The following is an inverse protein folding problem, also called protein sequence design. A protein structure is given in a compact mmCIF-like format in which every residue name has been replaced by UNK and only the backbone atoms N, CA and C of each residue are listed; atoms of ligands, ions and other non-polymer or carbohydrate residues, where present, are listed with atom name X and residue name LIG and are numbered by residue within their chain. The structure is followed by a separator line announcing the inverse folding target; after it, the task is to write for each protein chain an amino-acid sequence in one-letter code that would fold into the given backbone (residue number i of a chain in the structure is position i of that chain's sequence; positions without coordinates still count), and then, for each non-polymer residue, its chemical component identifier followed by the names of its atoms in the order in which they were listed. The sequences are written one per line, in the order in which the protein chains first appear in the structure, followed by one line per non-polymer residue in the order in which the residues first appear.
data_IF_199710871970
#
_entry.id   IF_199710871970
#
_cell.length_a   1.000
_cell.length_b   1.000
_cell.length_c   1.000
_cell.angle_alpha   90.00
_cell.angle_beta   90.00
_cell.angle_gamma   90.00
#
_symmetry.space_group_name_H-M   'P 1'
#
loop_
_entity.id
_entity.type
_entity.pdbx_description
1 polymer ?
#
# COMPACT_ATOMS: atom_id res chain seq x y z
N UNK A 1 -4.38 -19.71 15.57
CA UNK A 1 -4.54 -18.75 17.76
C UNK A 1 -6.25 -19.83 17.83
N UNK A 2 -5.60 -20.61 18.75
CA UNK A 2 -6.65 -21.83 19.46
C UNK A 2 -8.13 -20.87 20.02
N UNK A 3 -8.73 -21.27 19.00
CA UNK A 3 -10.25 -20.83 19.80
C UNK A 3 -10.28 -21.69 21.33
N UNK A 4 -9.41 -22.33 21.54
CA UNK A 4 -9.27 -22.50 23.32
C UNK A 4 -8.73 -21.71 24.39
N UNK A 5 -8.31 -21.08 23.40
CA UNK A 5 -7.51 -20.02 24.51
C UNK A 5 -9.00 -18.55 25.40
N UNK A 6 -8.64 -18.13 26.30
CA UNK A 6 -9.63 -17.50 27.32
C UNK A 6 -9.22 -15.65 26.21
N UNK A 7 -10.38 -15.43 26.32
CA UNK A 7 -10.18 -13.58 25.70
C UNK A 7 -8.96 -12.65 26.09
N UNK A 8 -9.24 -12.48 27.25
CA UNK A 8 -7.87 -12.20 28.05
C UNK A 8 -6.72 -12.98 27.81
N UNK A 9 -6.38 -14.17 27.67
CA UNK A 9 -4.92 -14.39 26.96
C UNK A 9 -4.61 -14.41 25.57
N UNK A 10 -5.55 -14.20 24.46
CA UNK A 10 -5.01 -13.52 23.41
C UNK A 10 -5.13 -12.06 23.36
N UNK A 11 -5.59 -11.43 24.75
CA UNK A 11 -5.62 -10.12 24.35
C UNK A 11 -3.94 -9.64 25.37
N UNK A 12 -3.47 -10.76 25.79
CA UNK A 12 -2.08 -10.67 26.67
C UNK A 12 -1.16 -11.04 25.32
N UNK A 13 -1.56 -11.53 24.56
CA UNK A 13 -0.34 -12.04 23.48
C UNK A 13 -0.57 -10.84 22.66
N UNK A 14 -1.52 -10.40 22.55
CA UNK A 14 -1.18 -9.44 21.14
C UNK A 14 -0.68 -7.78 21.68
N UNK A 15 -0.87 -7.73 23.08
CA UNK A 15 -0.14 -7.04 24.17
C UNK A 15 1.72 -7.06 23.88
N UNK A 16 2.03 -7.91 24.26
CA UNK A 16 2.99 -8.91 24.09
C UNK A 16 3.92 -8.85 22.90
N UNK A 17 3.30 -9.25 21.73
CA UNK A 17 3.49 -9.14 19.97
C UNK A 17 3.73 -7.49 19.78
N UNK A 18 2.62 -7.23 20.21
CA UNK A 18 3.31 -4.97 19.58
C UNK A 18 4.31 -4.62 20.54
N UNK A 19 4.49 -4.91 21.61
CA UNK A 19 5.80 -4.84 22.64
C UNK A 19 6.99 -5.10 21.61
N UNK A 20 7.06 -6.30 21.81
CA UNK A 20 7.98 -7.16 20.49
C UNK A 20 8.45 -6.33 19.16
N UNK A 21 7.13 -6.05 18.29
CA UNK A 21 6.98 -5.29 16.96
C UNK A 21 7.62 -3.86 17.27
N UNK A 22 7.06 -3.44 18.13
CA UNK A 22 7.38 -1.97 18.58
C UNK A 22 8.93 -1.24 18.75
N UNK A 23 9.50 -2.24 19.30
CA UNK A 23 11.54 -3.00 19.79
C UNK A 23 11.97 -3.27 18.86
N UNK A 24 11.99 -3.94 18.07
CA UNK A 24 12.25 -4.65 16.77
C UNK A 24 12.04 -3.38 15.51
N UNK A 25 10.93 -2.90 15.24
CA UNK A 25 11.34 -1.86 14.43
C UNK A 25 11.61 -0.98 14.38
N UNK A 26 11.97 -0.26 16.24
CA UNK A 26 12.59 1.01 16.48
C UNK A 26 14.36 0.44 16.31
N UNK A 27 14.67 -0.38 16.63
CA UNK A 27 15.67 -1.26 16.52
C UNK A 27 16.37 -1.29 14.99
N UNK A 28 15.61 -2.01 14.17
CA UNK A 28 15.96 -2.53 12.63
C UNK A 28 15.92 -1.23 11.79
N UNK A 29 14.88 -0.27 12.06
CA UNK A 29 14.88 0.97 11.73
C UNK A 29 15.86 1.94 11.97
N UNK A 30 16.40 2.19 13.39
CA UNK A 30 17.72 2.79 13.21
C UNK A 30 19.08 2.49 12.92
N UNK A 31 18.97 1.14 12.46
CA UNK A 31 20.02 0.27 11.81
C UNK A 31 20.03 0.65 10.61
N UNK A 32 19.07 0.50 9.82
CA UNK A 32 18.80 1.08 8.63
C UNK A 32 19.13 2.74 8.07
N UNK A 33 19.02 3.39 9.32
CA UNK A 33 19.40 4.68 9.21
C UNK A 33 20.98 4.96 9.00
N UNK A 34 21.43 4.05 9.82
CA UNK A 34 22.97 4.30 10.14
C UNK A 34 23.46 3.50 8.73
N UNK A 35 22.85 2.98 8.13
CA UNK A 35 23.33 2.32 6.84
C UNK A 35 22.84 3.00 5.62
N UNK A 36 22.45 4.17 6.05
CA UNK A 36 22.06 5.61 4.96
C UNK A 36 21.04 5.11 4.31
N UNK A 37 20.16 3.90 4.55
CA UNK A 37 18.66 3.27 3.86
C UNK A 37 17.60 3.92 4.51
N UNK A 38 16.26 4.46 4.06
CA UNK A 38 15.45 4.23 4.69
C UNK A 38 15.01 3.64 5.83
N UNK A 39 14.11 4.20 7.11
CA UNK A 39 13.87 3.45 8.14
C UNK A 39 12.97 2.07 7.80
N UNK A 40 12.08 2.31 6.57
CA UNK A 40 10.82 1.21 6.41
C UNK A 40 11.31 0.23 5.99
N UNK A 41 12.53 0.07 4.88
CA UNK A 41 13.18 -1.08 4.86
C UNK A 41 13.58 -2.01 5.99
N UNK A 42 14.42 -0.54 7.46
CA UNK A 42 14.51 -2.01 8.19
C UNK A 42 13.41 -2.14 9.16
N UNK A 43 11.98 -1.89 9.17
CA UNK A 43 10.94 -2.14 9.62
C UNK A 43 10.40 -3.63 8.71
N UNK A 44 10.48 -3.64 7.84
CA UNK A 44 10.18 -4.46 6.97
C UNK A 44 10.79 -5.87 7.12
N UNK A 45 12.53 -5.78 7.22
CA UNK A 45 13.54 -6.58 7.90
C UNK A 45 12.89 -7.13 9.11
N UNK A 46 12.99 -6.26 9.89
CA UNK A 46 12.52 -6.39 11.58
C UNK A 46 11.10 -7.63 11.18
N UNK A 47 10.34 -7.18 10.61
CA UNK A 47 8.84 -8.45 9.97
C UNK A 47 9.44 -9.34 9.46
N UNK A 48 10.50 -9.57 8.72
CA UNK A 48 10.90 -11.18 8.47
C UNK A 48 11.49 -11.69 9.31
N UNK A 49 12.32 -11.08 10.32
CA UNK A 49 13.12 -11.73 11.34
C UNK A 49 12.28 -12.26 12.13
N UNK A 50 11.28 -11.40 13.37
CA UNK A 50 10.57 -12.12 14.30
C UNK A 50 9.25 -12.61 13.31
N UNK A 51 9.03 -12.44 12.17
CA UNK A 51 7.61 -13.19 11.36
C UNK A 51 7.91 -14.60 11.61
N UNK A 52 6.63 -15.19 11.57
CA UNK A 52 6.16 -16.45 11.27
C UNK A 52 6.90 -17.74 10.94
N UNK A 53 7.71 -17.21 9.79
CA UNK A 53 8.48 -17.74 8.85
C UNK A 53 9.91 -17.84 9.23
N UNK A 54 10.82 -17.22 10.43
CA UNK A 54 11.96 -17.47 10.66
C UNK A 54 11.92 -17.26 12.57
N UNK A 55 11.71 -16.63 13.04
CA UNK A 55 12.26 -16.60 14.17
C UNK A 55 10.80 -16.65 15.55
N UNK A 56 9.66 -15.94 14.91
CA UNK A 56 8.63 -16.22 15.55
C UNK A 56 7.66 -17.47 15.73
N UNK A 57 8.06 -18.48 15.14
CA UNK A 57 7.80 -19.61 15.15
C UNK A 57 8.38 -20.56 16.04
N UNK A 58 9.66 -20.09 16.57
CA UNK A 58 9.97 -20.52 17.68
C UNK A 58 9.74 -21.09 18.80
N UNK A 59 8.92 -21.59 19.34
CA UNK A 59 8.35 -22.66 20.59
C UNK A 59 9.34 -22.38 21.85
N UNK A 60 8.73 -21.88 22.85
CA UNK A 60 9.12 -21.43 24.29
C UNK A 60 8.50 -21.55 25.61
N UNK A 61 9.43 -23.01 25.71
CA UNK A 61 8.39 -23.41 26.91
C UNK A 61 7.87 -23.02 28.02
N UNK A 62 7.34 -21.94 27.91
CA UNK A 62 6.57 -21.07 28.57
C UNK A 62 5.05 -21.34 28.00
N UNK A 63 4.07 -21.33 29.44
CA UNK A 63 2.56 -21.07 29.55
C UNK A 63 1.75 -20.67 28.30
N UNK A 64 1.73 -20.78 27.13
CA UNK A 64 0.40 -20.46 26.11
C UNK A 64 1.80 -20.31 24.74
N UNK A 65 2.96 -20.39 24.87
CA UNK A 65 3.92 -20.10 23.56
C UNK A 65 4.35 -21.48 22.94
N UNK A 66 3.89 -22.68 22.98
CA UNK A 66 4.26 -23.84 22.52
C UNK A 66 4.69 -23.29 20.92
N UNK A 67 3.82 -22.77 20.31
CA UNK A 67 4.27 -22.44 18.95
C UNK A 67 4.81 -21.12 18.55
N UNK A 68 5.70 -20.33 19.74
CA UNK A 68 6.05 -18.97 19.59
C UNK A 68 5.39 -18.15 19.66
N UNK A 69 5.72 -16.60 19.55
CA UNK A 69 5.17 -15.68 20.20
C UNK A 69 4.30 -14.93 18.75
N UNK A 70 4.70 -15.87 17.56
CA UNK A 70 4.09 -15.19 16.22
C UNK A 70 3.78 -16.63 15.18
N UNK A 71 3.09 -17.35 15.82
CA UNK A 71 2.47 -18.86 14.81
C UNK A 71 2.60 -18.74 13.95
N UNK A 72 2.98 -19.60 13.23
CA UNK A 72 2.34 -19.44 11.57
C UNK A 72 0.45 -19.96 12.04
N UNK A 73 -0.13 -19.57 10.99
CA UNK A 73 -1.65 -19.57 10.96
C UNK A 73 -2.02 -20.58 9.45
N UNK A 74 -2.06 -21.50 10.11
CA UNK A 74 -2.63 -22.64 8.80
C UNK A 74 -3.73 -22.63 9.01
N UNK A 75 -4.42 -22.28 7.50
CA UNK A 75 -5.50 -22.40 6.54
C UNK A 75 -6.55 -21.37 6.73
N UNK A 76 -5.11 -20.14 6.94
CA UNK A 76 -5.60 -18.37 6.77
C UNK A 76 -4.89 -18.11 5.70
N UNK A 77 -5.79 -16.90 5.12
CA UNK A 77 -5.24 -16.15 4.01
C UNK A 77 -3.88 -15.14 4.34
N UNK A 78 -3.81 -15.07 5.63
CA UNK A 78 -2.67 -14.38 6.22
C UNK A 78 -1.87 -15.04 7.43
N UNK A 79 -0.77 -14.99 7.14
CA UNK A 79 0.45 -15.76 8.46
C UNK A 79 0.03 -15.65 9.43
N UNK A 80 -0.51 -14.69 10.03
CA UNK A 80 -0.75 -13.38 11.33
C UNK A 80 -1.75 -13.62 11.70
N UNK A 81 -2.17 -13.17 13.29
CA UNK A 81 -3.19 -13.37 13.48
C UNK A 81 -4.63 -11.89 13.23
N UNK A 82 -5.63 -12.68 12.82
CA UNK A 82 -6.39 -11.32 12.64
C UNK A 82 -6.39 -10.03 13.58
N UNK A 83 -6.93 -10.30 14.54
CA UNK A 83 -6.20 -8.46 15.18
C UNK A 83 -4.99 -7.87 15.22
N UNK A 84 -3.74 -8.81 14.82
CA UNK A 84 -2.63 -7.84 14.61
C UNK A 84 -2.79 -7.63 13.14
N UNK A 85 -3.50 -8.15 12.16
CA UNK A 85 -3.14 -7.62 10.81
C UNK A 85 -4.19 -6.53 10.75
N UNK A 86 -5.83 -6.65 11.93
CA UNK A 86 -6.71 -5.37 11.60
C UNK A 86 -5.50 -4.15 12.29
N UNK A 87 -4.80 -4.19 13.08
CA UNK A 87 -4.32 -3.20 13.50
C UNK A 87 -2.92 -2.59 13.08
N UNK A 88 -2.52 -3.34 12.04
CA UNK A 88 -1.67 -2.87 10.78
C UNK A 88 -2.09 -2.30 9.84
N UNK A 89 -3.34 -2.46 9.53
CA UNK A 89 -4.53 -2.28 8.52
C UNK A 89 -4.42 -0.84 8.98
N UNK A 90 -5.31 -0.52 10.11
CA UNK A 90 -5.51 0.77 10.68
C UNK A 90 -3.85 1.61 10.71
N UNK A 91 -2.70 0.70 10.82
CA UNK A 91 -1.35 1.56 10.72
C UNK A 91 -1.29 2.48 9.06
N UNK A 92 -1.40 1.56 8.20
CA UNK A 92 -1.76 1.80 6.94
C UNK A 92 -3.12 2.86 6.58
N UNK A 93 -4.03 2.92 7.19
CA UNK A 93 -4.97 4.09 7.09
C UNK A 93 -4.66 5.55 7.66
N UNK A 94 -3.85 5.53 8.72
CA UNK A 94 -2.99 6.62 9.60
C UNK A 94 -1.91 7.07 8.42
N UNK A 95 -1.09 5.95 7.85
CA UNK A 95 0.05 6.84 7.03
C UNK A 95 -0.56 7.82 6.12
N UNK A 96 -1.20 7.09 5.25
CA UNK A 96 -2.13 7.57 4.04
C UNK A 96 -2.97 8.96 4.30
N UNK A 97 -3.39 8.82 5.52
CA UNK A 97 -4.02 10.19 5.65
C UNK A 97 -3.31 11.68 6.32
N UNK A 98 -1.91 11.08 6.64
CA UNK A 98 -0.91 11.96 7.00
C UNK A 98 -0.48 12.80 5.67
N UNK A 99 0.08 11.04 4.91
CA UNK A 99 0.52 11.77 3.61
C UNK A 99 -0.10 12.90 2.85
N UNK A 100 -2.16 12.76 2.71
CA UNK A 100 -2.94 13.41 2.27
C UNK A 100 -2.78 14.81 3.36
N UNK A 101 -2.62 14.69 4.63
CA UNK A 101 -2.46 16.12 4.95
C UNK A 101 -1.06 16.84 4.40
N UNK A 102 -0.25 16.25 3.99
CA UNK A 102 1.15 16.91 3.58
C UNK A 102 1.81 17.36 2.39
N UNK A 103 0.06 16.45 2.12
CA UNK A 103 0.32 16.73 0.53
C UNK A 103 0.08 18.59 -0.20
N UNK A 104 0.85 19.14 -0.51
CA UNK A 104 0.20 20.63 -1.82
C UNK A 104 -1.25 20.17 -2.49
N UNK A 105 -2.29 21.05 -2.32
CA UNK A 105 -3.29 20.59 -3.01
C UNK A 105 -2.78 21.14 -4.47
N UNK A 106 -2.29 22.75 -4.29
CA UNK A 106 -1.89 23.30 -5.86
C UNK A 106 -1.38 22.41 -6.81
N UNK A 107 0.08 21.96 -6.17
CA UNK A 107 0.69 20.78 -7.08
C UNK A 107 -0.32 19.62 -7.43
N UNK A 108 -0.75 19.27 -6.52
CA UNK A 108 -1.80 18.04 -6.58
C UNK A 108 -1.99 18.35 -8.14
N UNK A 109 -3.20 19.69 -8.38
CA UNK A 109 -4.01 20.03 -9.24
C UNK A 109 -3.18 20.03 -10.81
N UNK A 110 -2.17 20.61 -10.17
CA UNK A 110 -0.87 21.19 -11.20
C UNK A 110 -0.70 19.79 -11.93
N UNK A 111 0.26 18.66 -10.97
CA UNK A 111 0.51 17.96 -11.52
C UNK A 111 -0.48 15.99 -12.16
N UNK A 112 -1.58 16.65 -11.86
CA UNK A 112 -3.26 15.49 -11.32
C UNK A 112 -2.64 14.64 -13.17
N UNK A 113 -2.78 15.85 -13.72
CA UNK A 113 -2.71 15.40 -15.33
C UNK A 113 -1.34 14.15 -16.06
N UNK A 114 0.21 14.53 -15.21
CA UNK A 114 0.81 14.06 -15.46
C UNK A 114 0.97 12.72 -15.05
N UNK A 115 0.73 12.80 -13.49
CA UNK A 115 0.26 12.05 -12.50
C UNK A 115 -0.64 10.58 -13.30
N UNK A 116 -1.55 11.37 -13.91
CA UNK A 116 -2.26 10.44 -14.89
C UNK A 116 -1.67 9.50 -15.73
N UNK A 117 -1.12 10.51 -16.89
CA UNK A 117 -0.26 9.91 -17.80
C UNK A 117 0.82 9.04 -17.18
N UNK A 118 1.65 9.49 -16.20
CA UNK A 118 2.79 8.57 -15.57
C UNK A 118 2.17 7.11 -14.95
N UNK A 119 1.29 7.24 -13.89
CA UNK A 119 0.32 5.93 -13.41
C UNK A 119 -0.22 4.97 -14.72
N UNK A 120 -0.59 5.38 -15.90
CA UNK A 120 -0.68 4.89 -16.85
C UNK A 120 -0.13 4.33 -17.47
N UNK A 121 1.10 4.96 -17.98
CA UNK A 121 2.78 4.34 -18.35
C UNK A 121 3.27 3.21 -17.56
N UNK A 122 3.48 3.33 -16.26
CA UNK A 122 3.52 2.31 -15.22
C UNK A 122 3.00 0.86 -14.91
N UNK A 123 1.54 1.53 -15.31
CA UNK A 123 0.53 -0.15 -15.27
C UNK A 123 0.71 -0.82 -16.75
N UNK A 124 0.70 -0.42 -17.55
CA UNK A 124 1.00 -0.84 -19.40
C UNK A 124 2.39 -1.54 -19.50
N UNK A 125 3.58 -0.75 -19.06
CA UNK A 125 4.81 -1.35 -19.23
C UNK A 125 4.94 -2.85 -18.16
N UNK A 126 4.80 -2.46 -17.21
CA UNK A 126 4.51 -3.54 -15.79
C UNK A 126 4.17 -4.73 -16.16
N UNK A 127 2.76 -4.41 -16.33
CA UNK A 127 1.76 -5.28 -17.27
C UNK A 127 2.42 -6.67 -18.32
N UNK A 128 2.59 -5.92 -19.61
CA UNK A 128 3.60 -6.29 -20.86
C UNK A 128 4.53 -6.77 -20.06
N UNK A 129 5.81 -6.23 -19.80
CA UNK A 129 6.88 -6.94 -18.88
C UNK A 129 6.79 -7.95 -18.31
N UNK A 130 5.61 -8.15 -17.03
CA UNK A 130 5.53 -8.98 -16.76
C UNK A 130 4.74 -10.31 -16.74
N UNK A 131 3.82 -10.09 -17.62
CA UNK A 131 3.73 -10.99 -18.83
C UNK A 131 4.38 -11.95 -19.68
N UNK A 132 5.59 -11.29 -20.23
CA UNK A 132 6.19 -11.80 -21.35
C UNK A 132 7.27 -12.58 -20.32
N UNK A 133 7.58 -11.87 -19.36
CA UNK A 133 8.50 -13.29 -18.32
C UNK A 133 7.88 -13.99 -18.29
N UNK A 134 6.39 -14.41 -17.45
CA UNK A 134 5.62 -15.41 -17.93
C UNK A 134 5.83 -16.03 -19.01
N UNK A 135 5.51 -15.38 -19.92
CA UNK A 135 5.69 -16.54 -21.34
C UNK A 135 6.62 -16.81 -21.55
N UNK A 136 7.92 -16.41 -20.60
CA UNK A 136 9.26 -17.11 -21.40
C UNK A 136 9.74 -18.00 -20.19
N UNK A 137 9.69 -17.84 -18.46
CA UNK A 137 9.47 -19.27 -17.89
C UNK A 137 8.83 -20.06 -18.10
N UNK A 138 7.22 -19.59 -18.71
CA UNK A 138 6.38 -20.74 -18.52
C UNK A 138 6.70 -21.73 -19.51
N UNK A 139 6.94 -21.02 -20.84
CA UNK A 139 7.11 -21.30 -22.02
C UNK A 139 5.58 -21.35 -22.52
N UNK A 140 4.51 -20.31 -22.22
CA UNK A 140 2.93 -20.24 -22.31
C UNK A 140 3.03 -19.22 -23.36
N UNK A 141 1.67 -19.16 -23.68
CA UNK A 141 1.11 -17.92 -24.72
C UNK A 141 0.93 -16.51 -23.77
N UNK A 142 1.10 -15.36 -24.53
CA UNK A 142 0.41 -14.09 -23.75
C UNK A 142 -0.81 -14.18 -23.28
N UNK A 143 -2.18 -15.00 -23.57
CA UNK A 143 -3.60 -15.48 -23.04
C UNK A 143 -3.47 -16.25 -22.09
N UNK A 144 -2.21 -16.71 -21.91
CA UNK A 144 -1.98 -18.12 -20.57
C UNK A 144 -2.77 -17.46 -19.44
N UNK A 145 -3.36 -17.98 -18.69
CA UNK A 145 -3.61 -17.15 -17.46
C UNK A 145 -2.81 -17.01 -16.21
N UNK A 146 -2.08 -18.29 -16.38
CA UNK A 146 -0.26 -17.71 -15.47
C UNK A 146 0.16 -17.03 -15.98
N UNK A 147 0.34 -16.63 -17.27
CA UNK A 147 1.32 -15.27 -17.36
C UNK A 147 0.41 -13.90 -17.27
N UNK A 148 -0.69 -13.75 -17.24
CA UNK A 148 -1.58 -12.79 -17.01
C UNK A 148 -1.58 -12.39 -15.80
N UNK A 149 -1.82 -13.50 -14.83
CA UNK A 149 -1.69 -12.85 -13.19
C UNK A 149 -0.16 -12.98 -12.73
N UNK A 150 0.94 -12.52 -13.45
CA UNK A 150 2.40 -12.27 -13.69
C UNK A 150 2.30 -11.20 -13.88
N UNK A 151 1.87 -10.93 -15.01
CA UNK A 151 1.43 -9.29 -15.52
C UNK A 151 0.94 -8.74 -14.68
N UNK A 152 -0.29 -9.12 -14.08
CA UNK A 152 -1.29 -7.79 -13.23
C UNK A 152 -0.35 -8.29 -11.49
N UNK A 153 0.80 -9.09 -11.38
CA UNK A 153 1.46 -8.93 -9.75
C UNK A 153 2.51 -7.81 -10.40
N UNK A 154 3.15 -7.98 -11.47
CA UNK A 154 4.33 -6.66 -11.72
C UNK A 154 4.02 -5.29 -12.26
N UNK A 155 1.88 -5.19 -11.93
CA UNK A 155 1.81 -3.56 -12.10
C UNK A 155 1.66 -3.03 -10.13
N UNK A 156 1.27 -4.03 -9.60
CA UNK A 156 1.23 -3.24 -8.29
C UNK A 156 2.32 -2.32 -7.59
N UNK A 157 1.96 -1.35 -7.20
CA UNK A 157 2.56 -0.38 -6.14
C UNK A 157 2.58 -0.37 -5.13
N UNK A 158 3.57 -0.22 -4.46
CA UNK A 158 3.21 0.17 -2.55
C UNK A 158 3.16 1.58 -2.42
N UNK A 159 1.70 2.20 -2.60
CA UNK A 159 2.00 3.95 -2.03
C UNK A 159 2.37 4.34 -0.48
N UNK A 160 1.98 3.45 0.01
CA UNK A 160 2.45 3.06 1.68
C UNK A 160 3.85 3.11 1.76
N UNK A 161 4.49 2.23 1.08
CA UNK A 161 6.27 2.67 1.04
C UNK A 161 6.91 3.57 0.94
N UNK A 162 6.35 4.25 -0.47
CA UNK A 162 6.68 5.27 -1.26
C UNK A 162 6.27 6.78 -0.72
N UNK A 163 4.76 6.60 -0.31
CA UNK A 163 4.72 8.23 0.98
C UNK A 163 5.42 7.79 1.72
N UNK A 164 6.30 6.67 2.61
CA UNK A 164 6.83 6.95 4.14
C UNK A 164 8.12 7.41 3.59
N UNK A 165 8.56 7.32 2.56
CA UNK A 165 10.11 7.63 2.09
C UNK A 165 10.00 8.91 1.62
N UNK A 166 8.88 9.54 0.78
CA UNK A 166 8.78 10.80 0.86
C UNK A 166 8.28 12.01 2.08
N UNK A 167 7.88 11.36 2.60
CA UNK A 167 7.78 12.49 4.17
C UNK A 167 9.20 12.18 5.27
N UNK A 168 9.31 10.58 4.88
CA UNK A 168 11.27 10.90 5.87
C UNK A 168 12.58 11.66 5.02
N UNK A 169 12.18 12.13 3.77
CA UNK A 169 12.90 12.71 2.46
C UNK A 169 12.14 14.37 2.82
N UNK A 170 11.12 14.46 3.28
CA UNK A 170 10.52 16.03 3.29
C UNK A 170 10.43 16.40 1.73
N UNK A 171 9.93 15.21 0.84
CA UNK A 171 10.00 15.75 -0.41
C UNK A 171 8.52 15.26 -0.96
N UNK A 172 7.31 15.24 0.11
CA UNK A 172 5.87 15.21 -0.85
C UNK A 172 5.39 16.29 -1.62
N UNK A 173 5.60 17.39 -0.93
CA UNK A 173 5.35 18.64 -1.68
C UNK A 173 5.74 19.20 -2.80
N UNK A 174 7.01 18.50 -3.13
CA UNK A 174 8.27 18.41 -4.01
C UNK A 174 7.08 18.09 -5.68
N UNK A 175 7.67 18.83 -7.06
CA UNK A 175 6.75 18.27 -8.23
C UNK A 175 6.93 16.86 -8.45
N UNK A 176 7.98 15.83 -8.13
CA UNK A 176 8.49 14.62 -8.09
C UNK A 176 7.22 13.94 -7.02
N UNK A 177 7.34 14.66 -5.88
CA UNK A 177 6.80 13.92 -4.96
C UNK A 177 5.29 13.69 -5.32
N UNK A 178 4.73 14.57 -5.51
CA UNK A 178 2.99 15.23 -6.10
C UNK A 178 2.90 14.42 -6.65
N UNK A 179 3.73 14.21 -8.34
CA UNK A 179 3.60 13.20 -9.22
C UNK A 179 3.60 11.77 -9.21
N UNK A 180 4.25 11.23 -8.41
CA UNK A 180 4.46 10.21 -7.70
C UNK A 180 3.31 9.74 -6.79
N UNK A 181 2.67 10.20 -5.87
CA UNK A 181 1.81 9.79 -5.02
C UNK A 181 -0.19 10.26 -5.88
N UNK A 182 0.24 11.01 -6.91
CA UNK A 182 -0.83 11.13 -7.99
C UNK A 182 -0.31 9.88 -8.77
N UNK A 183 0.42 9.63 -9.20
CA UNK A 183 -0.05 8.46 -10.38
C UNK A 183 0.56 6.91 -9.58
N UNK A 184 0.39 7.24 -8.28
CA UNK A 184 0.20 5.85 -7.41
C UNK A 184 -1.11 5.14 -7.11
N UNK A 185 -1.93 6.76 -6.87
CA UNK A 185 -3.57 6.18 -6.50
C UNK A 185 -4.13 6.41 -7.97
N UNK A 186 -3.79 6.40 -8.84
CA UNK A 186 -4.56 6.15 -10.38
C UNK A 186 -3.95 4.57 -10.78
N UNK A 187 -2.70 4.18 -10.42
CA UNK A 187 -2.28 2.72 -11.09
C UNK A 187 -2.80 1.80 -9.96
N UNK A 188 -3.38 2.16 -8.14
CA UNK A 188 -4.08 1.50 -7.87
C UNK A 188 -5.69 1.58 -8.36
N UNK A 189 -6.36 2.39 -9.16
CA UNK A 189 -8.01 2.03 -9.77
C UNK A 189 -7.53 1.49 -10.79
N UNK A 190 -6.40 1.56 -11.61
CA UNK A 190 -6.37 0.88 -12.39
C UNK A 190 -5.75 -0.62 -12.72
N UNK A 191 -5.02 -1.05 -11.47
CA UNK A 191 -4.30 -2.15 -11.13
C UNK A 191 -5.86 -3.08 -10.97
N UNK A 192 -6.79 -2.56 -10.22
CA UNK A 192 -8.11 -3.23 -10.14
C UNK A 192 -9.25 -3.50 -11.49
N UNK A 193 -8.62 -2.72 -12.26
CA UNK A 193 -9.40 -2.91 -13.32
C UNK A 193 -8.46 -4.11 -14.48
N UNK A 194 -7.41 -3.79 -14.27
CA UNK A 194 -6.68 -5.04 -15.13
C UNK A 194 -6.72 -6.10 -14.15
N UNK A 195 -7.12 -6.32 -12.99
CA UNK A 195 -7.40 -7.43 -12.38
C UNK A 195 -9.24 -8.20 -12.72
N UNK A 196 -9.69 -7.20 -12.66
CA UNK A 196 -11.06 -7.57 -13.02
C UNK A 196 -10.98 -8.29 -14.70
N UNK A 197 -10.19 -7.30 -15.74
CA UNK A 197 -9.94 -8.06 -17.00
C UNK A 197 -9.46 -9.28 -17.14
N UNK A 198 -8.42 -9.50 -16.45
CA UNK A 198 -7.13 -11.00 -16.30
C UNK A 198 -8.38 -11.57 -16.11
N UNK A 199 -9.38 -11.38 -14.83
CA UNK A 199 -10.42 -12.76 -14.00
C UNK A 199 -11.45 -12.91 -14.94
N UNK A 200 -12.18 -11.99 -15.97
CA UNK A 200 -12.90 -12.00 -16.81
C UNK A 200 -12.38 -12.96 -17.93
N UNK A 201 -11.03 -12.79 -18.36
CA UNK A 201 -10.58 -13.59 -19.48
C UNK A 201 -10.28 -15.19 -18.66
N UNK A 202 -10.13 -15.22 -17.55
CA UNK A 202 -9.60 -16.87 -16.71
C UNK A 202 -10.61 -17.60 -16.93
N UNK A 203 -12.02 -16.63 -16.38
CA UNK A 203 -13.44 -17.41 -16.37
C UNK A 203 -13.78 -17.70 -17.68
N UNK A 204 -13.60 -17.30 -18.88
CA UNK A 204 -14.30 -17.52 -20.08
C UNK A 204 -12.83 -18.90 -20.30
N UNK A 205 -12.01 -18.39 -20.52
CA UNK A 205 -10.75 -19.77 -20.42
C UNK A 205 -11.18 -21.17 -20.00
N UNK A 206 -11.70 -20.84 -18.91
CA UNK A 206 -12.49 -22.15 -17.90
C UNK A 206 -13.37 -22.57 -18.09
N UNK A 207 -14.45 -22.14 -19.18
CA UNK A 207 -15.56 -22.00 -19.40
C UNK A 207 -15.74 -22.77 -21.00
N UNK A 208 -15.64 -24.02 -21.51
CA UNK A 208 -16.11 -24.50 -22.66
C UNK A 208 -17.53 -23.64 -23.40
N UNK A 209 -17.17 -22.33 -24.19
CA UNK A 209 -18.20 -21.57 -24.87
C UNK A 209 -18.81 -20.41 -23.81
N UNK A 210 -17.90 -20.02 -22.78
CA UNK A 210 -17.99 -18.67 -22.30
C UNK A 210 -17.68 -17.78 -23.30
N UNK A 211 -18.36 -16.00 -22.65
CA UNK A 211 -17.77 -15.02 -23.35
C UNK A 211 -17.54 -14.20 -22.47
N UNK A 212 -16.50 -13.59 -22.71
CA UNK A 212 -16.30 -12.00 -21.64
C UNK A 212 -17.38 -11.51 -21.67
N UNK A 213 -17.75 -10.83 -20.38
CA UNK A 213 -18.83 -9.99 -20.17
C UNK A 213 -17.96 -8.41 -19.79
N UNK A 214 -17.74 -8.10 -21.23
CA UNK A 214 -17.06 -6.47 -21.22
C UNK A 214 -18.19 -5.61 -20.59
N UNK A 215 -19.44 -5.69 -20.57
CA UNK A 215 -19.98 -4.76 -19.88
C UNK A 215 -19.96 -4.73 -18.55
N UNK A 216 -19.99 -6.13 -17.68
CA UNK A 216 -19.34 -5.90 -16.32
C UNK A 216 -18.14 -5.82 -15.72
N UNK A 217 -16.87 -5.79 -17.06
CA UNK A 217 -15.94 -5.18 -16.52
C UNK A 217 -15.94 -3.61 -17.09
N UNK A 218 -16.67 -2.70 -17.86
CA UNK A 218 -16.46 -1.53 -18.18
C UNK A 218 -17.15 -0.90 -17.09
N UNK A 219 -18.27 -1.57 -16.34
CA UNK A 219 -19.01 -1.15 -15.22
C UNK A 219 -18.55 -0.94 -14.13
N UNK A 220 -17.12 -2.09 -14.02
CA UNK A 220 -16.42 -1.94 -12.67
C UNK A 220 -15.29 -1.01 -13.01
N UNK A 221 -14.97 -0.24 -14.15
CA UNK A 221 -13.96 0.69 -14.65
C UNK A 221 -14.57 1.92 -14.44
N UNK A 222 -15.88 2.04 -14.79
CA UNK A 222 -16.43 3.39 -15.06
C UNK A 222 -17.13 3.55 -13.12
N UNK A 223 -17.58 2.38 -12.16
CA UNK A 223 -18.05 2.50 -11.10
C UNK A 223 -16.59 2.86 -9.93
N UNK A 224 -15.79 2.40 -10.13
CA UNK A 224 -14.49 2.52 -9.60
C UNK A 224 -13.92 4.03 -9.68
N UNK A 225 -13.43 4.67 -11.00
CA UNK A 225 -13.18 5.89 -11.02
C UNK A 225 -14.15 6.99 -10.81
N UNK A 226 -15.49 6.50 -11.23
CA UNK A 226 -16.58 7.78 -10.89
C UNK A 226 -16.62 7.68 -9.23
N UNK A 227 -16.44 6.79 -8.44
CA UNK A 227 -16.20 7.01 -6.58
C UNK A 227 -15.22 7.37 -6.99
N UNK A 228 -13.82 7.19 -6.91
CA UNK A 228 -12.57 7.98 -6.71
C UNK A 228 -12.71 9.37 -6.86
N UNK A 229 -12.95 9.92 -8.04
CA UNK A 229 -13.21 11.36 -8.77
C UNK A 229 -14.33 11.91 -7.61
N UNK A 230 -15.93 11.26 -7.99
CA UNK A 230 -17.14 11.93 -7.15
C UNK A 230 -16.58 12.53 -5.48
N UNK A 231 -15.75 11.16 -4.89
CA UNK A 231 -15.63 11.61 -3.78
C UNK A 231 -14.24 12.36 -3.29
N UNK A 232 -13.09 12.43 -4.12
CA UNK A 232 -12.11 13.40 -4.08
C UNK A 232 -12.81 14.97 -4.45
N UNK A 233 -13.73 15.33 -5.34
CA UNK A 233 -13.77 16.62 -5.76
C UNK A 233 -15.13 16.58 -5.01
N UNK A 234 -16.04 15.79 -4.30
CA UNK A 234 -17.20 15.96 -2.77
C UNK A 234 -15.98 16.54 -1.59
N UNK A 235 -15.21 16.03 -1.18
CA UNK A 235 -13.98 16.20 -0.24
C UNK A 235 -13.52 17.30 -0.67
N UNK A 236 -12.85 17.51 -1.28
CA UNK A 236 -12.85 19.10 -1.75
C UNK A 236 -13.35 20.54 -1.70
N UNK A 237 -14.55 20.08 -2.23
CA UNK A 237 -15.74 21.07 -2.16
C UNK A 237 -16.49 21.78 -0.07
N UNK A 238 -16.13 20.24 -0.08
CA UNK A 238 -17.09 19.99 1.30
C UNK A 238 -15.76 21.00 2.58
N UNK A 239 -14.65 20.70 1.86
CA UNK A 239 -12.93 20.93 2.66
C UNK A 239 -13.27 21.83 3.94
N UNK A 240 -13.98 23.12 3.24
CA UNK A 240 -13.58 24.07 4.29
C UNK A 240 -15.21 23.90 5.55
N UNK A 241 -16.73 23.42 5.29
CA UNK A 241 -17.31 23.11 5.84
C UNK A 241 -17.05 21.61 6.73
N UNK A 242 -16.03 20.67 6.30
CA UNK A 242 -15.56 19.63 7.27
C UNK A 242 -14.72 20.25 8.53
N UNK A 243 -13.65 21.52 7.95
CA UNK A 243 -12.90 22.17 8.69
C UNK A 243 -13.97 22.65 9.89
N UNK A 244 -14.92 23.57 9.45
CA UNK A 244 -16.27 24.11 10.40
C UNK A 244 -16.47 23.36 11.22
N UNK A 245 -16.97 22.69 10.58
CA UNK A 245 -17.58 21.47 11.90
C UNK A 245 -16.77 20.90 12.94
N UNK A 246 -15.14 20.38 12.32
CA UNK A 246 -14.53 19.56 13.21
C UNK A 246 -14.14 20.78 14.22
N UNK A 247 -14.24 22.18 14.01
CA UNK A 247 -13.61 23.88 14.70
C UNK A 247 -14.95 23.71 15.77
N UNK A 248 -15.80 22.92 15.88
CA UNK A 248 -17.29 23.49 16.63
C UNK A 248 -16.71 22.82 17.99
N UNK A 249 -15.72 21.75 18.39
CA UNK A 249 -15.26 20.86 18.95
C UNK A 249 -14.68 21.87 19.92
N UNK A 250 -14.14 23.01 19.28
CA UNK A 250 -12.74 23.70 19.79
C UNK A 250 -11.47 23.26 20.67
N UNK A 251 -11.59 21.87 21.08
CA UNK A 251 -10.33 21.00 21.41
C UNK A 251 -9.04 20.76 20.16
N UNK A 252 -8.36 21.02 19.55
CA UNK A 252 -7.45 21.22 19.06
C UNK A 252 -7.09 19.07 18.72
N UNK A 253 -7.46 18.47 19.75
CA UNK A 253 -6.72 17.04 20.28
C UNK A 253 -8.48 16.61 19.62
N UNK A 254 -9.52 16.95 20.00
CA UNK A 254 -10.81 16.39 20.04
C UNK A 254 -10.74 16.49 18.38
N UNK A 255 -10.46 17.95 17.38
CA UNK A 255 -10.81 17.53 15.90
C UNK A 255 -10.49 16.69 15.28
N UNK A 256 -8.64 16.69 15.76
CA UNK A 256 -7.64 15.85 14.93
C UNK A 256 -8.21 14.67 15.28
N UNK A 257 -8.77 13.74 16.80
CA UNK A 257 -8.95 12.57 16.68
C UNK A 257 -10.05 12.50 15.49
N UNK A 258 -11.53 13.17 15.44
CA UNK A 258 -12.62 13.63 14.61
C UNK A 258 -11.96 13.52 13.31
N UNK A 259 -11.01 14.04 12.76
CA UNK A 259 -10.69 13.96 11.35
C UNK A 259 -10.01 12.39 11.18
N UNK A 260 -9.55 12.16 12.06
CA UNK A 260 -9.11 10.88 11.81
C UNK A 260 -9.90 9.59 11.65
N UNK A 261 -11.08 9.85 12.61
CA UNK A 261 -12.57 9.06 12.66
C UNK A 261 -13.59 9.39 11.35
N UNK A 262 -13.31 10.53 10.42
CA UNK A 262 -13.76 10.66 9.42
C UNK A 262 -12.60 10.10 7.92
N UNK A 263 -11.81 9.57 8.50
CA UNK A 263 -10.49 9.24 7.30
C UNK A 263 -10.96 7.56 7.50
N UNK A 264 -11.48 7.22 8.89
CA UNK A 264 -11.57 5.67 8.90
C UNK A 264 -12.94 5.24 8.26
N UNK A 265 -13.68 6.40 8.29
CA UNK A 265 -15.36 6.03 8.07
C UNK A 265 -15.27 5.90 6.24
N UNK A 266 -14.42 7.10 5.75
CA UNK A 266 -14.02 6.94 4.54
C UNK A 266 -13.30 5.94 4.04
N UNK A 267 -12.42 5.07 4.74
CA UNK A 267 -11.91 3.96 4.17
C UNK A 267 -12.61 3.17 4.19
N UNK A 268 -13.36 2.59 5.05
CA UNK A 268 -14.16 1.32 5.43
C UNK A 268 -15.60 1.88 4.36
N UNK A 269 -15.71 2.91 4.00
CA UNK A 269 -16.69 2.93 2.34
C UNK A 269 -16.09 2.59 1.39
N UNK A 270 -14.82 3.13 1.26
CA UNK A 270 -13.80 2.65 -0.08
C UNK A 270 -13.77 1.40 -0.30
N UNK A 271 -13.75 0.49 0.87
CA UNK A 271 -13.60 -1.10 0.68
C UNK A 271 -15.23 -1.59 0.62
N UNK A 272 -16.23 -0.80 1.22
CA UNK A 272 -17.30 -1.61 0.41
C UNK A 272 -17.72 -1.09 -1.01
N UNK A 273 -16.87 -0.38 -1.21
CA UNK A 273 -17.16 -0.25 -2.61
C UNK A 273 -16.24 -0.87 -3.58
N UNK A 274 -14.79 -1.99 -2.91
CA UNK A 274 -14.36 -2.60 -3.92
C UNK A 274 -12.95 -1.43 -4.11
N UNK A 275 -12.80 -0.75 -3.65
CA UNK A 275 -11.40 0.18 -3.39
C UNK A 275 -10.55 -0.04 -2.56
N UNK A 276 -9.21 0.54 -2.63
CA UNK A 276 -8.01 0.21 -1.64
C UNK A 276 -8.95 1.20 -0.34
N UNK A 277 -8.81 0.43 1.03
CA UNK A 277 -8.75 1.79 2.05
C UNK A 277 -8.25 2.93 2.42
N UNK A 278 -6.42 3.08 1.85
CA UNK A 278 -6.00 3.75 1.76
C UNK A 278 -6.13 4.55 0.60
N UNK A 279 -6.44 4.41 -0.30
CA UNK A 279 -7.08 5.80 -1.45
C UNK A 279 -8.29 6.42 -0.31
N UNK A 280 -9.28 5.98 0.59
CA UNK A 280 -10.26 7.09 1.09
C UNK A 280 -9.64 7.70 2.60
N UNK A 281 -8.51 7.32 2.77
CA UNK A 281 -7.83 7.82 4.11
C UNK A 281 -6.92 8.92 3.77
N UNK A 282 -5.94 8.78 2.02
CA UNK A 282 -5.19 9.84 1.18
C UNK A 282 -6.48 10.82 1.14
N UNK A 283 -7.66 10.84 -0.01
CA UNK A 283 -8.68 11.46 -0.13
C UNK A 283 -8.55 12.48 0.93
N UNK A 284 -9.08 12.10 2.25
CA UNK A 284 -9.35 12.88 3.33
C UNK A 284 -8.38 13.76 3.68
N UNK A 285 -7.26 13.16 3.88
CA UNK A 285 -6.36 14.47 4.36
C UNK A 285 -5.96 14.93 3.27
N UNK A 286 -5.61 14.62 1.90
CA UNK A 286 -5.84 16.00 1.08
C UNK A 286 -7.19 16.73 0.48
N UNK A 287 -8.21 16.02 1.01
CA UNK A 287 -9.29 17.44 0.99
C UNK A 287 -9.13 18.25 2.75
N UNK A 288 -8.52 17.93 3.56
CA UNK A 288 -8.24 18.75 4.76
C UNK A 288 -6.93 19.45 4.71
N UNK A 289 -5.83 19.22 3.53
CA UNK A 289 -4.43 19.68 3.18
C UNK A 289 -4.19 21.45 3.66
N UNK A 290 -5.12 22.06 3.05
CA UNK A 290 -5.32 23.12 2.99
C UNK A 290 -6.42 24.31 3.93
N UNK A 291 -6.86 22.92 4.88
CA UNK A 291 -7.37 23.97 5.57
C UNK A 291 -6.37 24.68 6.70
N UNK A 292 -6.87 25.88 7.72
CA UNK A 292 -6.19 26.29 8.67
C UNK A 292 -5.87 25.39 9.48
N UNK A 293 -6.97 24.16 10.14
CA UNK A 293 -6.77 22.87 10.77
C UNK A 293 -5.59 22.10 11.14
N UNK A 294 -5.05 22.10 9.82
CA UNK A 294 -4.14 20.49 8.89
C UNK A 294 -3.73 20.80 10.00
N UNK A 295 -2.22 21.56 10.22
CA UNK A 295 -0.63 21.59 10.90
C UNK A 295 -1.25 21.27 12.33
N UNK A 296 -2.63 21.31 13.11
CA UNK A 296 -2.96 21.40 14.05
C UNK A 296 -3.54 19.53 13.92
N UNK A 297 -4.07 18.75 13.06
CA UNK A 297 -4.25 17.12 12.77
C UNK A 297 -3.07 16.98 12.51
N UNK A 298 -1.96 17.04 12.13
CA UNK A 298 -0.82 16.78 11.86
C UNK A 298 0.46 16.31 13.12
N UNK A 299 0.25 17.46 13.69
CA UNK A 299 0.96 17.64 15.30
C UNK A 299 0.49 16.75 16.31
N UNK A 300 -0.80 16.83 16.57
CA UNK A 300 -1.26 16.11 17.28
C UNK A 300 -2.13 14.66 17.33
N UNK A 301 -1.87 14.37 16.10
CA UNK A 301 -2.00 12.45 15.40
C UNK A 301 -0.51 12.24 14.88
N UNK A 302 0.52 12.90 15.13
CA UNK A 302 1.85 12.53 15.31
C UNK A 302 2.34 11.19 16.14
N UNK A 303 2.27 11.72 16.95
CA UNK A 303 1.90 9.90 18.17
C UNK A 303 1.25 8.82 17.78
N UNK A 304 0.29 8.96 17.41
CA UNK A 304 -0.32 7.91 17.10
C UNK A 304 -0.02 6.92 15.55
N UNK A 305 0.67 7.96 14.51
CA UNK A 305 1.45 7.81 13.08
C UNK A 305 2.78 7.20 14.00
N UNK A 306 3.43 7.38 15.08
CA UNK A 306 4.70 6.77 15.21
C UNK A 306 4.45 5.72 15.64
N UNK A 307 3.38 5.21 16.68
CA UNK A 307 2.78 4.28 17.16
C UNK A 307 2.25 2.97 16.09
N UNK A 308 1.55 3.35 15.23
CA UNK A 308 0.76 2.26 14.13
C UNK A 308 1.81 2.34 13.01
N UNK A 309 2.48 2.88 12.40
CA UNK A 309 3.07 2.72 11.05
C UNK A 309 4.03 1.83 11.16
N UNK A 310 4.95 2.06 11.86
CA UNK A 310 6.37 0.70 12.31
C UNK A 310 5.59 -0.54 12.50
N UNK A 311 4.39 -0.69 12.87
CA UNK A 311 3.74 -1.73 13.41
C UNK A 311 3.19 -2.37 11.95
N UNK A 312 2.43 -1.60 10.84
CA UNK A 312 1.86 -1.93 9.79
C UNK A 312 3.48 -2.49 9.18
N UNK A 313 4.05 -2.11 8.79
CA UNK A 313 5.42 -2.08 8.23
C UNK A 313 5.96 -3.78 8.51
N UNK A 314 6.13 -3.39 10.01
CA UNK A 314 6.57 -5.00 10.31
C UNK A 314 5.96 -6.17 10.08
N UNK A 315 4.32 -6.01 10.52
CA UNK A 315 3.36 -6.73 10.25
C UNK A 315 3.85 -7.66 8.41
N UNK A 316 3.51 -5.76 7.58
CA UNK A 316 3.79 -6.48 6.30
C UNK A 316 5.04 -7.37 5.91
N UNK A 317 6.02 -6.98 6.87
CA UNK A 317 7.28 -8.02 6.48
C UNK A 317 7.01 -9.46 7.21
N UNK A 318 6.25 -9.77 7.85
CA UNK A 318 5.92 -11.09 8.73
C UNK A 318 5.10 -11.82 7.58
N UNK A 319 4.61 -11.01 6.13
CA UNK A 319 3.42 -11.77 5.44
C UNK A 319 4.90 -12.61 4.45
N UNK A 320 6.25 -11.72 4.45
CA UNK A 320 7.12 -12.68 3.45
C UNK A 320 7.71 -13.99 3.94
N UNK A 321 7.21 -15.09 3.38
CA UNK A 321 7.33 -16.51 3.82
C UNK A 321 9.45 -16.67 2.83
N UNK A 322 10.15 -16.47 3.80
CA UNK A 322 11.67 -16.42 3.21
C UNK A 322 11.75 -17.80 2.67
N UNK A 323 11.40 -19.18 3.63
CA UNK A 323 12.03 -20.58 3.17
C UNK A 323 11.69 -20.54 1.45
N UNK A 324 10.78 -19.88 1.03
CA UNK A 324 10.21 -20.20 -0.58
C UNK A 324 11.13 -19.99 -1.32
N UNK A 325 12.35 -18.70 -0.38
CA UNK A 325 13.81 -18.84 -1.34
C UNK A 325 14.98 -19.58 -1.82
N UNK A 326 14.60 -20.46 -0.40
CA UNK A 326 15.58 -21.71 -0.28
C UNK A 326 15.71 -22.72 -1.61
N UNK A 327 14.07 -22.55 -2.34
CA UNK A 327 14.17 -22.87 -3.87
C UNK A 327 15.11 -22.57 -4.92
N UNK A 328 16.27 -22.66 -5.47
CA UNK A 328 16.98 -22.07 -6.37
C UNK A 328 16.53 -21.99 -7.72
N UNK A 329 15.45 -22.28 -7.86
CA UNK A 329 14.63 -22.32 -9.28
C UNK A 329 13.96 -20.92 -9.13
N UNK A 330 13.08 -21.21 -7.76
CA UNK A 330 12.17 -19.89 -7.72
C UNK A 330 13.03 -18.64 -7.21
N UNK A 331 14.11 -19.06 -6.39
CA UNK A 331 14.81 -17.62 -6.74
C UNK A 331 15.16 -17.10 -7.79
N UNK A 332 16.15 -17.88 -8.78
CA UNK A 332 15.91 -17.33 -9.88
C UNK A 332 14.94 -16.72 -10.66
N UNK A 333 13.86 -16.86 -10.45
CA UNK A 333 12.89 -16.72 -11.33
C UNK A 333 12.36 -15.30 -10.71
N UNK A 334 12.52 -15.17 -9.40
CA UNK A 334 12.25 -14.03 -8.30
C UNK A 334 13.32 -13.15 -8.63
N UNK A 335 14.10 -13.60 -8.77
CA UNK A 335 15.34 -12.34 -8.90
C UNK A 335 15.00 -11.68 -10.37
N UNK A 336 14.91 -12.51 -11.29
CA UNK A 336 15.04 -12.12 -12.85
C UNK A 336 13.50 -11.10 -12.76
N UNK A 337 12.88 -11.52 -12.00
CA UNK A 337 10.98 -11.21 -12.40
C UNK A 337 11.48 -9.79 -11.77
N UNK A 338 11.87 -9.80 -10.29
CA UNK A 338 12.09 -8.12 -9.68
C UNK A 338 13.06 -7.70 -10.92
N UNK A 339 14.39 -7.74 -11.18
CA UNK A 339 14.91 -6.83 -12.36
C UNK A 339 14.39 -5.85 -12.99
N UNK A 340 13.23 -7.30 -14.04
CA UNK A 340 12.44 -6.53 -14.83
C UNK A 340 11.09 -6.17 -14.27
N UNK A 341 10.59 -6.23 -13.18
CA UNK A 341 9.34 -5.32 -12.78
C UNK A 341 10.00 -4.01 -12.27
N UNK A 342 11.70 -4.06 -11.69
CA UNK A 342 11.96 -2.60 -11.46
C UNK A 342 12.22 -1.41 -12.55
N UNK A 343 12.47 -2.27 -13.92
CA UNK A 343 13.19 -1.72 -15.32
C UNK A 343 11.76 -1.15 -15.91
N UNK A 344 10.86 -2.30 -15.90
CA UNK A 344 9.69 -1.77 -16.29
C UNK A 344 8.87 -0.51 -15.67
N UNK A 345 8.67 -0.37 -14.43
CA UNK A 345 8.40 0.21 -13.34
C UNK A 345 9.26 1.85 -14.05
N UNK A 346 10.30 2.02 -13.95
CA UNK A 346 11.34 3.05 -14.60
C UNK A 346 10.38 3.34 -15.73
N UNK A 347 10.91 2.64 -16.58
CA UNK A 347 10.67 2.75 -18.15
C UNK A 347 9.43 3.47 -17.94
N UNK A 348 8.33 2.59 -17.39
CA UNK A 348 7.28 3.01 -17.72
C UNK A 348 6.56 4.05 -17.17
N UNK A 349 7.40 5.17 -16.08
CA UNK A 349 6.95 5.81 -15.27
C UNK A 349 7.65 7.18 -15.51
N UNK A 350 9.11 6.66 -16.27
CA UNK A 350 10.02 8.05 -16.18
C UNK A 350 9.58 8.62 -18.03
N UNK A 351 9.36 7.65 -18.61
CA UNK A 351 9.32 7.74 -19.87
C UNK A 351 8.27 8.67 -20.56
N UNK A 352 6.83 8.68 -19.59
CA UNK A 352 5.78 9.88 -20.01
C UNK A 352 5.90 10.77 -18.83
N UNK A 353 6.84 10.73 -17.88
CA UNK A 353 7.37 12.22 -17.66
C UNK A 353 7.78 12.93 -17.83
N UNK A 354 8.91 12.11 -18.38
CA UNK A 354 10.03 12.86 -19.50
C UNK A 354 9.35 13.74 -20.40
N UNK A 355 8.62 13.01 -21.69
CA UNK A 355 8.11 14.21 -22.06
C UNK A 355 6.66 14.63 -21.81
N UNK A 356 5.68 14.84 -20.35
CA UNK A 356 5.38 15.54 -20.00
C UNK A 356 6.33 16.67 -19.40
N UNK A 357 7.35 16.63 -19.52
CA UNK A 357 7.96 18.62 -19.49
C UNK A 357 8.68 18.02 -18.23
N UNK A 358 8.87 17.06 -17.68
CA UNK A 358 9.96 16.57 -16.92
C UNK A 358 11.55 17.01 -17.32
N UNK A 359 12.58 17.05 -16.37
CA UNK A 359 14.23 17.10 -16.74
C UNK A 359 13.93 15.76 -16.48
N UNK A 360 15.53 14.73 -17.40
CA UNK A 360 16.02 13.79 -17.33
C UNK A 360 16.01 13.20 -15.63
N UNK A 361 16.34 13.60 -15.16
CA UNK A 361 16.78 13.67 -13.03
C UNK A 361 15.37 13.60 -12.84
N UNK A 362 14.12 14.46 -12.68
CA UNK A 362 13.15 14.64 -12.12
C UNK A 362 12.50 13.22 -12.63
N UNK A 363 12.26 12.85 -14.30
CA UNK A 363 11.83 11.34 -14.98
C UNK A 363 12.24 10.51 -14.19
N UNK A 364 13.34 10.26 -13.52
CA UNK A 364 14.11 8.95 -13.38
C UNK A 364 13.82 8.99 -11.64
N UNK A 365 13.52 10.37 -11.11
CA UNK A 365 12.62 9.90 -9.71
C UNK A 365 11.87 9.60 -9.67
N UNK A 366 10.84 10.31 -10.35
CA UNK A 366 9.88 9.44 -10.82
C UNK A 366 9.43 7.92 -11.24
N UNK A 367 10.06 7.53 -11.92
CA UNK A 367 10.17 6.21 -12.13
C UNK A 367 10.47 5.61 -10.79
N UNK A 368 11.81 5.94 -10.00
CA UNK A 368 12.37 5.26 -8.84
C UNK A 368 11.26 5.43 -7.62
N UNK A 369 10.73 6.24 -7.69
CA UNK A 369 9.83 6.84 -6.53
C UNK A 369 8.14 5.52 -6.52
N UNK A 370 8.56 4.84 -8.30
CA UNK A 370 7.08 3.88 -8.27
C UNK A 370 7.62 2.55 -8.47
N UNK A 371 8.72 2.25 -7.61
CA UNK A 371 9.51 0.80 -7.87
C UNK A 371 8.87 0.03 -6.85
N UNK A 372 8.84 0.74 -5.55
CA UNK A 372 8.25 0.03 -4.27
C UNK A 372 6.73 -1.34 -4.30
N UNK A 373 7.23 -1.92 -4.08
CA UNK A 373 5.68 -2.91 -4.20
C UNK A 373 5.68 -4.31 -2.94
#
# INVERSE_FOLDING_TARGET
MNESLSLTAQIAILALQLGVILFAARFFGDLAKKLKVPSVLGELIAGIVIGPYLLGSIGFNLHGFHDGLFPLIAGSSVPVSTSLYGIATLGSIVLLFMSGLETDLRMFFKYSVVGSVVGLGGVLFSFVFGDVIGMVALKASFMDPRCLFLGILCTATSVGITARILSEKKSIDSPEGVTILAAAVIDDVLGIICLAIVMGIVTVSASAGGHVNWGGIAWIAVKSFGIWLGVTLLGLVLAHKIAAFLKWFKSAATFSILALGLALLLAGAFEQAGLAMIIGAYIMGLSLSKTDISFSIQSNLHPVYNFLVPVFFVVMGMLVDIRVMADPEVLTLGLIYSVVAVLAKILGCALPAYFMNFNMLGALRIGAGMIPR
#
